data_IF_559758423037
#
_entry.id   IF_559758423037
#
_cell.length_a   1.000
_cell.length_b   1.000
_cell.length_c   1.000
_cell.angle_alpha   90.00
_cell.angle_beta   90.00
_cell.angle_gamma   90.00
#
_symmetry.space_group_name_H-M   'P 1'
#
loop_
_entity.id
_entity.type
_entity.pdbx_description
1 polymer ?
#
# COMPACT_ATOMS: atom_id res chain seq x y z
N UNK A 1 -2.24 31.96 15.43
CA UNK A 1 -2.41 31.04 14.26
C UNK A 1 -3.07 30.23 14.23
N UNK A 2 -4.38 29.44 13.70
CA UNK A 2 -5.22 28.22 14.50
C UNK A 2 -4.67 26.93 14.09
N UNK A 3 -4.38 26.10 14.88
CA UNK A 3 -3.70 24.92 14.40
C UNK A 3 -5.32 24.01 13.56
N UNK A 4 -5.64 24.11 11.94
CA UNK A 4 -6.37 22.95 11.69
C UNK A 4 -5.87 21.96 12.34
N UNK A 5 -6.78 21.08 13.17
CA UNK A 5 -6.74 19.62 13.53
C UNK A 5 -7.27 18.58 12.44
N UNK A 6 -6.30 18.09 11.81
CA UNK A 6 -6.71 17.13 11.01
C UNK A 6 -7.47 16.54 11.30
N UNK A 7 -9.29 16.82 10.53
CA UNK A 7 -10.23 15.88 10.65
C UNK A 7 -10.09 14.56 10.61
N UNK A 8 -10.32 13.38 11.37
CA UNK A 8 -9.93 12.10 10.85
C UNK A 8 -10.85 11.34 9.68
N UNK A 9 -10.25 11.08 8.73
CA UNK A 9 -11.09 10.74 7.29
C UNK A 9 -12.17 10.25 7.55
N UNK A 10 -13.34 11.06 7.40
CA UNK A 10 -14.59 10.71 7.64
C UNK A 10 -14.88 9.53 6.14
N UNK A 11 -15.12 8.58 6.73
CA UNK A 11 -15.30 7.29 5.89
C UNK A 11 -16.37 7.55 4.55
N UNK A 12 -15.10 7.45 3.35
CA UNK A 12 -15.68 7.64 2.25
C UNK A 12 -16.76 6.29 1.94
N UNK A 13 -17.71 7.07 2.20
CA UNK A 13 -19.46 6.31 1.61
C UNK A 13 -19.98 6.17 -0.06
N UNK A 14 -19.16 6.91 -0.62
CA UNK A 14 -19.52 7.28 -1.88
C UNK A 14 -19.06 6.29 -3.26
N UNK A 15 -17.64 5.66 -2.27
CA UNK A 15 -17.14 4.82 -3.84
C UNK A 15 -15.79 3.69 -2.86
N UNK A 16 -16.00 2.73 -3.11
CA UNK A 16 -14.86 1.74 -2.61
C UNK A 16 -13.42 2.42 -3.06
N UNK A 17 -13.06 3.19 -4.21
CA UNK A 17 -12.15 3.70 -5.13
C UNK A 17 -11.54 4.89 -4.19
N UNK A 18 -12.10 5.13 -3.38
CA UNK A 18 -11.92 7.02 -2.57
C UNK A 18 -10.50 6.42 -1.85
N UNK A 19 -9.39 7.62 -2.25
CA UNK A 19 -8.25 7.71 -1.83
C UNK A 19 -7.04 7.02 -3.19
N UNK A 20 -7.56 6.67 -3.72
CA UNK A 20 -6.73 5.72 -4.90
C UNK A 20 -6.99 6.70 -6.03
N UNK A 21 -7.96 7.29 -6.42
CA UNK A 21 -8.46 7.95 -8.03
C UNK A 21 -7.72 9.30 -8.00
N UNK A 22 -6.97 9.42 -9.13
CA UNK A 22 -6.41 10.72 -9.22
C UNK A 22 -6.67 11.35 -10.86
N UNK A 23 -6.40 12.14 -11.03
CA UNK A 23 -6.63 13.27 -12.32
C UNK A 23 -5.73 12.97 -12.86
N UNK A 24 -5.74 12.18 -14.18
CA UNK A 24 -5.21 12.01 -15.07
C UNK A 24 -3.86 13.16 -15.77
N UNK A 25 -4.53 14.31 -15.79
CA UNK A 25 -4.17 15.83 -15.95
C UNK A 25 -2.94 16.27 -15.15
N UNK A 26 -3.64 15.60 -13.86
CA UNK A 26 -2.55 16.80 -12.59
C UNK A 26 -2.61 16.20 -11.63
N UNK A 27 -2.92 14.72 -11.51
CA UNK A 27 -2.47 13.74 -10.15
C UNK A 27 -2.99 13.80 -8.60
N UNK A 28 -3.53 15.43 -9.12
CA UNK A 28 -4.67 15.78 -7.75
C UNK A 28 -5.48 14.07 -7.46
N UNK A 29 -6.07 14.85 -5.93
CA UNK A 29 -7.34 13.40 -5.98
C UNK A 29 -8.63 13.60 -6.69
N UNK A 30 -9.38 12.62 -7.11
CA UNK A 30 -10.97 12.68 -7.67
C UNK A 30 -11.32 12.65 -6.74
N UNK A 31 -12.97 13.26 -6.07
CA UNK A 31 -13.83 13.00 -5.69
C UNK A 31 -15.10 12.56 -6.34
N UNK A 32 -15.78 11.69 -6.10
CA UNK A 32 -16.98 11.10 -6.06
C UNK A 32 -18.23 12.01 -5.95
N UNK A 33 -18.99 12.54 -6.65
CA UNK A 33 -19.91 13.99 -6.37
C UNK A 33 -21.25 13.29 -6.98
N UNK A 34 -22.58 13.48 -5.80
CA UNK A 34 -23.99 12.81 -6.32
C UNK A 34 -24.41 14.05 -6.81
N UNK A 35 -25.00 13.42 -8.05
CA UNK A 35 -25.96 14.48 -8.79
C UNK A 35 -27.58 14.47 -8.00
N UNK A 36 -28.12 15.12 -8.48
CA UNK A 36 -29.95 15.31 -8.18
C UNK A 36 -30.62 13.99 -8.98
N UNK A 37 -29.86 13.39 -10.00
CA UNK A 37 -30.61 12.25 -10.48
C UNK A 37 -29.99 10.64 -9.78
N UNK A 38 -28.98 11.34 -8.60
CA UNK A 38 -28.67 10.03 -7.95
C UNK A 38 -27.68 9.06 -8.66
N UNK A 39 -27.11 9.50 -10.01
CA UNK A 39 -26.15 9.49 -10.65
C UNK A 39 -24.76 9.92 -9.87
N UNK A 40 -23.47 9.37 -9.81
CA UNK A 40 -22.20 10.02 -9.32
C UNK A 40 -20.74 9.84 -10.22
N UNK A 41 -20.64 10.96 -10.36
CA UNK A 41 -19.50 11.38 -11.17
C UNK A 41 -17.95 11.70 -10.47
N UNK A 42 -17.00 11.59 -11.29
CA UNK A 42 -15.45 11.82 -10.83
C UNK A 42 -15.20 13.62 -10.71
N UNK A 43 -14.74 14.09 -10.05
CA UNK A 43 -14.47 15.60 -10.60
C UNK A 43 -13.27 15.57 -9.37
N UNK A 44 -12.22 16.70 -10.27
CA UNK A 44 -10.56 16.65 -9.95
C UNK A 44 -11.32 18.09 -8.83
N UNK A 45 -10.06 17.77 -7.60
CA UNK A 45 -10.32 18.56 -6.80
C UNK A 45 -9.53 19.72 -6.75
N UNK A 46 -8.52 19.86 -8.32
CA UNK A 46 -7.65 21.07 -8.44
C UNK A 46 -8.47 22.21 -9.00
N UNK A 47 -9.68 21.48 -10.10
CA UNK A 47 -10.06 21.96 -10.98
C UNK A 47 -11.63 22.66 -10.16
N UNK A 48 -12.04 22.35 -8.74
CA UNK A 48 -12.97 22.52 -8.29
C UNK A 48 -12.67 23.71 -7.49
N UNK A 49 -11.42 23.59 -6.89
CA UNK A 49 -10.95 24.86 -6.16
C UNK A 49 -10.44 25.98 -7.33
N UNK A 50 -9.69 25.95 -7.54
CA UNK A 50 -8.95 27.04 -8.45
C UNK A 50 -9.18 26.91 -10.01
N UNK A 51 -10.02 26.09 -10.19
CA UNK A 51 -9.89 26.12 -12.29
C UNK A 51 -8.62 25.77 -12.58
N UNK A 52 -7.38 24.98 -12.15
CA UNK A 52 -5.78 25.43 -12.51
C UNK A 52 -5.96 24.05 -12.88
N UNK A 53 -6.69 23.04 -13.59
CA UNK A 53 -6.86 21.54 -13.93
C UNK A 53 -8.22 21.67 -15.22
N UNK A 54 -7.41 21.08 -16.50
CA UNK A 54 -9.02 20.66 -17.42
C UNK A 54 -9.51 19.70 -16.62
N UNK A 55 -9.64 19.14 -16.13
CA UNK A 55 -10.14 17.69 -15.24
C UNK A 55 -10.11 16.45 -15.77
N UNK A 56 -10.76 15.37 -15.81
CA UNK A 56 -11.01 14.34 -16.28
C UNK A 56 -12.33 14.23 -16.99
N UNK A 57 -12.65 15.27 -17.99
CA UNK A 57 -13.99 15.35 -18.05
C UNK A 57 -15.32 14.93 -17.33
N UNK A 58 -16.11 14.25 -18.02
CA UNK A 58 -17.26 13.91 -17.24
C UNK A 58 -17.78 11.93 -16.84
N UNK A 59 -16.64 11.73 -15.89
CA UNK A 59 -16.48 10.37 -15.85
C UNK A 59 -17.60 9.51 -14.55
N UNK A 60 -18.31 9.06 -14.85
CA UNK A 60 -19.25 8.00 -13.79
C UNK A 60 -18.33 7.31 -13.17
N UNK A 61 -18.67 7.41 -11.54
CA UNK A 61 -17.85 6.82 -10.86
C UNK A 61 -18.25 5.25 -11.15
N UNK A 62 -19.49 4.77 -11.22
CA UNK A 62 -19.88 3.88 -11.46
C UNK A 62 -19.26 2.90 -12.94
N UNK A 63 -18.80 3.32 -13.78
CA UNK A 63 -18.04 3.49 -15.39
C UNK A 63 -16.66 2.77 -14.58
N UNK A 64 -16.17 3.67 -13.93
CA UNK A 64 -14.45 3.48 -13.31
C UNK A 64 -14.42 2.38 -12.17
N UNK A 65 -15.87 2.32 -11.47
CA UNK A 65 -15.42 0.85 -10.23
C UNK A 65 -15.88 -0.59 -11.87
N UNK A 66 -16.51 -0.29 -12.29
CA UNK A 66 -16.88 -1.31 -13.33
C UNK A 66 -15.73 -2.05 -14.20
N UNK A 67 -14.79 -0.96 -14.49
CA UNK A 67 -13.73 -1.03 -15.51
C UNK A 67 -12.81 -1.77 -14.71
N UNK A 68 -12.41 -0.98 -13.38
CA UNK A 68 -11.75 -1.32 -12.29
C UNK A 68 -11.66 -3.11 -11.45
N UNK A 69 -13.03 -3.40 -11.68
CA UNK A 69 -13.41 -4.93 -11.08
C UNK A 69 -12.83 -5.75 -12.43
N UNK A 70 -13.44 -5.48 -13.25
CA UNK A 70 -12.88 -6.07 -14.74
C UNK A 70 -11.42 -6.44 -14.66
N UNK A 71 -10.77 -5.42 -14.52
CA UNK A 71 -9.01 -5.62 -14.64
C UNK A 71 -8.90 -6.20 -13.46
N UNK A 72 -9.23 -5.70 -12.00
CA UNK A 72 -8.94 -7.18 -11.21
C UNK A 72 -9.03 -8.66 -11.36
N UNK A 73 -10.27 -8.90 -11.65
CA UNK A 73 -10.46 -10.29 -11.99
C UNK A 73 -9.68 -10.69 -13.73
N UNK A 74 -9.26 -9.83 -14.17
CA UNK A 74 -7.96 -9.98 -15.38
C UNK A 74 -6.32 -10.53 -14.78
N UNK A 75 -6.52 -9.36 -13.57
CA UNK A 75 -5.25 -9.42 -13.34
C UNK A 75 -4.67 -10.08 -12.36
N UNK A 76 -5.94 -11.23 -11.35
CA UNK A 76 -5.80 -12.15 -10.90
C UNK A 76 -5.84 -13.77 -11.75
N UNK A 77 -6.38 -13.18 -12.84
CA UNK A 77 -6.76 -15.17 -13.14
C UNK A 77 -5.10 -15.21 -14.68
N UNK A 78 -4.22 -13.58 -14.69
CA UNK A 78 -2.84 -13.59 -15.49
C UNK A 78 -1.65 -13.90 -13.90
N UNK A 79 -2.27 -13.79 -13.09
CA UNK A 79 -0.62 -14.03 -11.50
C UNK A 79 -1.77 -15.23 -11.55
N UNK A 80 -2.63 -16.37 -11.14
CA UNK A 80 -2.66 -17.45 -10.56
C UNK A 80 -1.28 -18.33 -11.11
N UNK A 81 -0.61 -18.51 -12.13
CA UNK A 81 1.04 -19.14 -11.92
C UNK A 81 1.48 -18.91 -10.25
N UNK A 82 1.66 -19.94 -10.17
CA UNK A 82 2.13 -20.08 -8.28
C UNK A 82 3.24 -19.16 -8.34
N UNK A 83 4.34 -19.44 -9.19
CA UNK A 83 5.56 -18.28 -9.69
C UNK A 83 5.04 -16.84 -9.76
N UNK A 84 4.21 -16.29 -9.23
CA UNK A 84 3.67 -14.65 -8.95
C UNK A 84 3.58 -14.68 -7.53
N UNK A 85 3.70 -15.50 -6.42
CA UNK A 85 3.61 -15.69 -5.12
C UNK A 85 4.51 -15.98 -4.49
N UNK A 86 5.52 -16.50 -5.22
CA UNK A 86 7.10 -16.35 -4.38
C UNK A 86 7.91 -15.35 -4.47
N UNK A 87 7.56 -14.49 -5.82
CA UNK A 87 8.03 -13.11 -5.77
C UNK A 87 8.40 -12.07 -4.64
N UNK A 88 7.63 -11.95 -3.68
CA UNK A 88 8.37 -11.08 -1.80
C UNK A 88 9.41 -12.20 -1.19
N UNK A 89 9.75 -13.23 -1.30
CA UNK A 89 10.72 -13.95 -0.72
C UNK A 89 11.95 -13.63 -2.02
N UNK A 90 11.46 -13.58 -3.26
CA UNK A 90 12.57 -13.17 -4.47
C UNK A 90 12.92 -11.71 -4.52
N UNK A 91 12.27 -10.91 -4.09
CA UNK A 91 13.18 -9.28 -4.02
C UNK A 91 14.55 -9.79 -3.38
N UNK A 92 14.81 -9.16 -4.64
CA UNK A 92 16.54 -9.00 -3.77
C UNK A 92 16.77 -8.33 -2.66
N UNK A 93 16.21 -7.13 -2.33
CA UNK A 93 16.45 -5.98 -1.06
C UNK A 93 15.54 -6.96 -0.10
N UNK A 94 14.40 -7.64 -0.17
CA UNK A 94 14.30 -7.98 0.89
C UNK A 94 15.33 -8.75 1.46
N UNK A 95 15.45 -10.40 0.42
CA UNK A 95 16.50 -11.24 0.79
C UNK A 95 17.89 -10.75 1.25
N UNK A 96 17.93 -9.48 0.86
CA UNK A 96 19.50 -8.42 1.34
C UNK A 96 19.03 -8.19 3.03
N UNK A 97 18.15 -7.73 3.21
CA UNK A 97 17.75 -7.29 4.55
C UNK A 97 17.69 -8.39 5.71
N UNK A 98 17.09 -9.83 4.85
CA UNK A 98 17.16 -10.86 6.14
C UNK A 98 18.54 -11.06 6.17
N UNK A 99 19.24 -10.95 5.09
CA UNK A 99 20.85 -11.23 5.24
C UNK A 99 21.54 -10.82 6.24
N UNK A 100 21.36 -8.97 6.39
CA UNK A 100 21.99 -8.44 6.89
C UNK A 100 21.31 -8.23 8.56
N UNK A 101 19.93 -8.93 8.88
CA UNK A 101 19.85 -9.04 10.29
C UNK A 101 20.19 -10.18 11.05
N UNK A 102 20.43 -11.38 10.04
CA UNK A 102 21.02 -12.29 10.45
C UNK A 102 22.50 -12.20 11.09
N UNK A 103 22.97 -11.82 10.18
CA UNK A 103 24.54 -10.98 9.88
C UNK A 103 24.38 -10.12 11.81
N UNK A 104 23.66 -9.35 12.05
CA UNK A 104 24.00 -8.74 12.91
C UNK A 104 23.66 -9.68 14.30
N UNK A 105 22.80 -9.99 14.76
CA UNK A 105 22.07 -11.08 15.27
C UNK A 105 23.34 -12.24 15.48
N UNK A 106 24.18 -12.53 15.07
CA UNK A 106 25.24 -13.73 14.98
C UNK A 106 26.54 -12.87 15.53
N UNK A 107 26.28 -11.19 14.99
CA UNK A 107 27.34 -10.43 15.76
C UNK A 107 26.97 -10.34 17.44
N UNK A 108 25.59 -10.51 17.63
CA UNK A 108 25.45 -9.80 18.82
C UNK A 108 25.65 -11.03 19.55
N UNK A 109 24.75 -12.20 19.10
CA UNK A 109 25.56 -13.73 19.62
C UNK A 109 27.03 -13.60 20.66
N UNK A 110 27.89 -13.31 19.72
CA UNK A 110 29.47 -13.31 19.68
C UNK A 110 29.72 -12.23 20.80
N UNK A 111 29.33 -10.88 20.74
CA UNK A 111 29.36 -10.19 21.84
C UNK A 111 29.17 -10.41 23.22
N UNK A 112 28.15 -11.01 23.13
CA UNK A 112 27.52 -11.44 24.49
C UNK A 112 28.28 -12.43 24.72
N UNK A 113 28.47 -14.00 24.14
CA UNK A 113 29.65 -14.42 24.71
C UNK A 113 31.00 -13.98 25.05
N UNK A 114 31.62 -13.27 24.51
CA UNK A 114 33.01 -12.50 24.88
C UNK A 114 32.19 -11.57 26.23
N UNK A 115 31.44 -11.61 26.79
CA UNK A 115 30.85 -10.67 27.98
C UNK A 115 31.98 -12.00 29.15
N UNK A 116 31.68 -12.82 28.94
CA UNK A 116 31.66 -13.90 30.13
C UNK A 116 33.81 -13.92 30.03
N UNK A 117 34.23 -13.23 31.17
CA UNK A 117 35.56 -13.41 31.65
C UNK A 117 35.91 -11.53 31.18
N UNK A 118 35.05 -10.80 30.57
CA UNK A 118 35.33 -9.36 30.29
C UNK A 118 35.65 -8.47 31.63
N UNK A 119 36.84 -7.84 31.37
CA UNK A 119 37.03 -6.55 32.41
C UNK A 119 35.82 -5.71 32.11
N UNK A 120 35.65 -4.47 32.60
CA UNK A 120 34.99 -3.65 33.34
C UNK A 120 35.08 -2.74 31.66
N UNK A 121 36.36 -1.80 31.48
CA UNK A 121 36.45 -1.20 29.83
C UNK A 121 36.24 -2.22 28.70
N UNK A 122 36.30 -3.33 28.58
CA UNK A 122 36.06 -3.96 27.87
C UNK A 122 34.57 -4.52 27.64
N UNK A 123 33.69 -4.82 28.48
CA UNK A 123 31.89 -4.48 29.11
C UNK A 123 31.74 -3.61 28.15
N UNK A 124 31.85 -2.35 28.60
CA UNK A 124 31.62 -0.81 28.14
C UNK A 124 31.34 -0.64 27.03
N UNK A 125 32.62 -1.55 26.26
CA UNK A 125 32.56 -1.22 24.95
C UNK A 125 31.39 -2.23 24.24
N UNK A 126 31.76 -3.45 24.41
CA UNK A 126 30.64 -4.23 24.27
C UNK A 126 28.95 -3.34 24.01
N UNK A 127 28.91 -3.54 25.73
CA UNK A 127 27.38 -2.98 25.45
C UNK A 127 26.97 -1.90 24.56
N UNK A 128 27.84 -0.95 24.60
CA UNK A 128 27.70 0.17 23.25
C UNK A 128 27.72 -0.50 21.98
N UNK A 129 28.30 -1.47 21.63
CA UNK A 129 28.44 -1.74 20.18
C UNK A 129 27.18 -2.74 19.54
N UNK A 130 26.76 -3.61 21.04
CA UNK A 130 25.31 -4.13 20.72
C UNK A 130 24.31 -3.32 20.94
N UNK A 131 24.12 -2.08 21.50
CA UNK A 131 23.36 -1.04 21.17
C UNK A 131 23.44 -0.40 19.93
N UNK A 132 24.40 -0.11 19.35
CA UNK A 132 24.51 0.28 18.03
C UNK A 132 23.85 -0.86 16.75
N UNK A 133 23.88 -2.19 17.24
CA UNK A 133 23.94 -3.28 16.39
C UNK A 133 22.39 -2.85 16.17
N UNK A 134 21.64 -2.81 17.58
CA UNK A 134 20.00 -2.81 18.17
C UNK A 134 19.25 -2.07 17.60
N UNK A 135 19.94 -0.99 17.10
CA UNK A 135 19.42 0.58 16.87
C UNK A 135 19.48 -0.20 15.37
N UNK A 136 20.27 -0.26 14.57
CA UNK A 136 20.57 -1.25 12.97
C UNK A 136 19.47 -1.98 12.88
N UNK A 137 19.52 -3.05 13.49
CA UNK A 137 17.96 -4.17 13.45
C UNK A 137 16.74 -3.60 13.30
N UNK A 138 16.50 -2.53 14.50
CA UNK A 138 14.97 -1.90 14.08
C UNK A 138 14.78 -1.08 13.40
N UNK A 139 15.97 -0.40 12.96
CA UNK A 139 16.29 0.07 11.22
C UNK A 139 15.77 -0.36 10.06
N UNK A 140 16.25 -1.86 10.20
CA UNK A 140 15.93 -3.24 9.01
C UNK A 140 14.91 -3.79 8.91
N UNK A 141 14.04 -3.88 10.47
CA UNK A 141 13.03 -4.76 10.51
C UNK A 141 11.50 -3.27 10.13
N UNK A 142 11.90 -1.86 10.49
CA UNK A 142 10.91 -0.89 10.11
C UNK A 142 11.40 -0.72 8.47
N UNK A 143 12.23 -1.40 7.77
CA UNK A 143 12.16 -1.12 5.95
C UNK A 143 11.51 -2.21 5.75
N UNK A 144 11.69 -3.35 6.43
CA UNK A 144 10.86 -4.39 5.90
C UNK A 144 9.46 -5.08 6.26
N UNK A 145 9.21 -3.48 7.08
CA UNK A 145 7.45 -3.87 7.19
C UNK A 145 6.82 -2.37 6.59
N UNK A 146 7.77 -1.66 6.13
CA UNK A 146 7.23 -0.80 4.88
C UNK A 146 7.59 -1.49 3.67
N UNK A 147 7.97 -2.21 3.43
CA UNK A 147 8.32 -3.01 2.78
C UNK A 147 7.11 -4.26 2.14
N UNK A 148 6.65 -5.03 3.32
CA UNK A 148 5.67 -5.96 3.68
C UNK A 148 4.47 -4.89 2.95
N UNK A 149 4.17 -3.87 3.87
CA UNK A 149 2.95 -3.20 3.83
C UNK A 149 2.89 -3.05 1.85
N UNK A 150 3.59 -2.94 1.21
CA UNK A 150 3.41 -2.50 -0.29
C UNK A 150 3.14 -4.07 -0.52
N UNK A 151 3.46 -4.93 -0.23
CA UNK A 151 3.10 -6.80 -0.88
C UNK A 151 1.67 -6.97 0.05
N UNK A 152 0.86 -7.84 -0.60
CA UNK A 152 -0.37 -8.29 0.52
C UNK A 152 0.35 -10.08 0.59
N UNK A 153 0.08 -10.97 1.65
CA UNK A 153 0.41 -11.30 1.98
C UNK A 153 -0.32 -12.60 1.33
N UNK A 154 0.00 -13.99 1.38
CA UNK A 154 -0.09 -15.35 0.77
C UNK A 154 -1.67 -15.11 1.22
N UNK A 155 -2.54 -15.11 2.93
CA UNK A 155 -3.24 -15.27 3.22
C UNK A 155 -4.51 -14.16 3.03
N UNK A 156 -3.80 -12.91 2.41
CA UNK A 156 -4.41 -11.61 2.05
C UNK A 156 -4.49 -11.99 0.80
N UNK A 157 -3.65 -12.63 0.07
CA UNK A 157 -4.40 -12.33 -1.52
C UNK A 157 -5.02 -13.82 -1.80
N UNK A 158 -5.15 -14.71 -0.85
CA UNK A 158 -6.39 -15.76 -0.83
C UNK A 158 -7.94 -15.39 -0.56
N UNK A 159 -7.95 -14.49 0.43
CA UNK A 159 -8.79 -13.22 0.82
C UNK A 159 -9.08 -12.30 -0.46
N UNK A 160 -8.36 -11.95 -1.12
CA UNK A 160 -8.81 -11.14 -2.43
C UNK A 160 -8.67 -11.66 -3.53
N UNK A 161 -8.89 -13.09 -3.64
CA UNK A 161 -9.71 -14.34 -4.54
C UNK A 161 -10.69 -14.44 -4.35
N UNK A 162 -11.15 -14.64 -3.24
CA UNK A 162 -12.71 -14.99 -2.39
C UNK A 162 -13.39 -13.75 -2.69
N UNK A 163 -12.77 -12.43 -1.88
CA UNK A 163 -13.71 -11.44 -2.45
C UNK A 163 -13.94 -10.84 -3.42
N UNK A 164 -12.64 -11.48 -4.61
CA UNK A 164 -13.31 -11.47 -6.30
C UNK A 164 -14.08 -12.07 -6.51
N UNK A 165 -14.55 -13.48 -6.13
CA UNK A 165 -15.55 -14.60 -6.79
C UNK A 165 -16.38 -13.91 -6.25
N UNK A 166 -17.20 -13.47 -5.34
CA UNK A 166 -17.73 -12.86 -4.09
C UNK A 166 -18.56 -11.41 -4.46
N UNK A 167 -17.94 -11.06 -5.71
CA UNK A 167 -18.08 -9.59 -5.61
C UNK A 167 -19.60 -9.14 -5.55
N UNK A 168 -20.57 -9.61 -5.95
CA UNK A 168 -21.81 -9.40 -6.16
C UNK A 168 -22.50 -9.31 -4.45
N UNK A 169 -21.88 -10.01 -3.70
CA UNK A 169 -22.33 -10.69 -2.35
C UNK A 169 -21.40 -9.78 -1.26
N UNK A 170 -20.27 -9.52 -1.29
CA UNK A 170 -19.77 -8.71 -0.53
C UNK A 170 -19.78 -7.28 0.19
N UNK A 171 -19.50 -6.42 1.34
CA UNK A 171 -19.82 -5.54 1.72
C UNK A 171 -18.61 -4.28 1.93
N UNK A 172 -19.31 -3.34 1.41
CA UNK A 172 -18.30 -2.04 0.72
C UNK A 172 -17.16 -2.21 1.38
N UNK A 173 -16.71 -2.42 2.65
CA UNK A 173 -15.23 -2.88 3.61
C UNK A 173 -14.24 -3.63 2.84
N UNK A 174 -15.10 -4.69 2.55
CA UNK A 174 -14.33 -6.19 1.96
C UNK A 174 -13.90 -5.28 0.42
N UNK A 175 -14.50 -4.81 -0.66
CA UNK A 175 -14.49 -3.90 -1.67
C UNK A 175 -12.97 -2.92 -1.81
N UNK A 176 -13.41 -2.36 -0.11
CA UNK A 176 -12.42 -1.56 0.04
C UNK A 176 -10.88 -2.21 0.69
N UNK A 177 -11.27 -3.06 1.05
CA UNK A 177 -10.06 -3.69 1.20
C UNK A 177 -9.00 -4.63 0.14
N UNK A 178 -9.97 -5.32 -0.33
CA UNK A 178 -9.75 -5.79 -1.89
C UNK A 178 -8.86 -5.09 -3.05
N UNK A 179 -9.63 -3.74 -3.34
CA UNK A 179 -8.83 -2.86 -3.69
C UNK A 179 -7.28 -2.25 -3.20
N UNK A 180 -7.35 -1.90 -2.42
CA UNK A 180 -6.09 -1.61 -1.07
C UNK A 180 -4.90 -2.44 -1.31
N UNK A 181 -5.26 -3.33 -1.60
CA UNK A 181 -4.57 -4.48 -1.36
C UNK A 181 -3.65 -4.90 -2.88
N UNK A 182 -5.20 -4.73 -4.14
CA UNK A 182 -4.14 -5.07 -5.42
C UNK A 182 -3.46 -3.84 -6.23
N UNK A 183 -4.24 -2.26 -5.65
CA UNK A 183 -4.29 -1.18 -6.48
C UNK A 183 -3.50 -0.24 -5.82
N UNK A 184 -2.44 0.58 -6.32
CA UNK A 184 -2.01 1.28 -5.32
C UNK A 184 -2.26 2.74 -5.64
N UNK A 185 -2.66 2.88 -7.44
CA UNK A 185 -3.84 3.83 -7.52
C UNK A 185 -4.06 4.15 -8.50
N UNK A 186 -5.11 4.97 -9.05
CA UNK A 186 -5.75 4.83 -10.79
C UNK A 186 -5.38 6.50 -11.10
N UNK A 187 -5.40 6.78 -12.31
CA UNK A 187 -5.01 7.79 -13.07
C UNK A 187 -6.31 7.88 -14.09
N UNK A 188 -7.35 8.86 -13.95
CA UNK A 188 -8.75 8.88 -14.59
C UNK A 188 -8.29 10.25 -16.06
N UNK A 189 -8.53 9.77 -17.09
CA UNK A 189 -8.51 11.09 -18.31
C UNK A 189 -9.96 10.64 -18.78
N UNK A 190 -9.87 11.20 -19.81
CA UNK A 190 -11.38 11.87 -20.46
C UNK A 190 -11.48 10.51 -21.48
N UNK A 191 -11.80 9.37 -21.01
CA UNK A 191 -11.78 8.21 -22.00
C UNK A 191 -11.42 7.19 -21.75
N UNK A 192 -10.21 7.03 -20.48
CA UNK A 192 -9.25 5.95 -20.14
C UNK A 192 -9.09 5.69 -18.50
N UNK A 193 -8.53 4.67 -18.32
CA UNK A 193 -8.34 4.59 -16.99
C UNK A 193 -6.91 4.12 -16.91
N UNK A 194 -5.83 4.65 -16.20
CA UNK A 194 -4.90 4.12 -15.90
C UNK A 194 -5.11 3.14 -14.61
N UNK A 195 -4.31 1.83 -14.49
CA UNK A 195 -4.10 1.78 -13.15
C UNK A 195 -2.49 0.94 -12.86
N UNK A 196 -2.42 1.79 -11.84
CA UNK A 196 -0.95 1.34 -11.00
C UNK A 196 -1.26 0.36 -10.31
N UNK A 197 -0.96 -0.89 -10.31
CA UNK A 197 -0.97 -2.60 -9.56
C UNK A 197 0.02 -2.43 -8.56
N UNK A 198 0.26 -2.83 -7.58
CA UNK A 198 1.39 -3.18 -6.21
C UNK A 198 1.86 -4.15 -6.51
N UNK A 199 1.89 -5.32 -7.81
CA UNK A 199 2.37 -6.59 -8.04
C UNK A 199 2.46 -6.48 -9.34
#
# INVERSE_FOLDING_TARGET
MRNKTIQANRKAVNTWLAGKVKCGNCGYALMSIKIQSGKQYLRCTKRLNNKACPGCGKVYTEDVENYVYKEMVRKLREGQSPAAYTKLNENPQVKQIYREIEEMEKEISLLVDSLAGAGETLTDYINQRVEEIDQMHQLKLEKLSVLAENHATPEQMEKVASNISLWGEIDFEEKRFTVDKMIRSLKVFSGSVQIQWKF
#
